data_IF_340684335689
#
_entry.id   IF_340684335689
#
_cell.length_a   1.000
_cell.length_b   1.000
_cell.length_c   1.000
_cell.angle_alpha   90.00
_cell.angle_beta   90.00
_cell.angle_gamma   90.00
#
_symmetry.space_group_name_H-M   'P 1'
#
loop_
_entity.id
_entity.type
_entity.pdbx_description
1 polymer ?
#
# COMPACT_ATOMS: atom_id res chain seq x y z
N UNK A 1 23.29 -8.39 -9.66
CA UNK A 1 22.49 -8.25 -10.44
C UNK A 1 21.32 -7.48 -10.79
N UNK A 2 21.74 -6.79 -11.79
CA UNK A 2 20.77 -5.67 -12.28
C UNK A 2 19.32 -5.61 -12.24
N UNK A 3 18.65 -4.48 -11.06
CA UNK A 3 17.84 -4.47 -10.59
C UNK A 3 16.45 -4.35 -11.71
N UNK A 4 17.14 -4.48 -13.14
CA UNK A 4 16.43 -3.45 -14.29
C UNK A 4 15.91 -4.75 -15.03
N UNK A 5 16.37 -6.04 -15.21
CA UNK A 5 15.95 -7.06 -15.61
C UNK A 5 14.90 -7.97 -15.24
N UNK A 6 14.53 -8.38 -15.45
CA UNK A 6 13.00 -9.89 -14.51
C UNK A 6 13.66 -10.92 -15.47
N UNK A 7 14.21 -11.83 -15.55
CA UNK A 7 13.72 -13.14 -15.73
C UNK A 7 12.38 -13.69 -16.41
N UNK A 8 12.42 -14.65 -17.36
CA UNK A 8 11.30 -14.92 -17.57
C UNK A 8 10.08 -15.29 -16.70
N UNK A 9 10.41 -16.23 -15.47
CA UNK A 9 9.22 -16.64 -14.59
C UNK A 9 9.30 -15.35 -13.59
N UNK A 10 9.78 -14.87 -13.41
CA UNK A 10 9.63 -14.17 -12.38
C UNK A 10 8.89 -12.68 -13.10
N UNK A 11 9.09 -12.38 -14.35
CA UNK A 11 8.24 -11.81 -15.39
C UNK A 11 6.35 -12.22 -15.67
N UNK A 12 6.42 -13.78 -15.43
CA UNK A 12 5.16 -14.06 -15.51
C UNK A 12 4.51 -14.26 -13.96
N UNK A 13 5.43 -14.41 -13.28
CA UNK A 13 4.62 -14.18 -11.54
C UNK A 13 4.15 -12.96 -11.24
N UNK A 14 5.06 -11.90 -11.86
CA UNK A 14 4.79 -10.74 -11.74
C UNK A 14 3.11 -10.62 -12.04
N UNK A 15 3.39 -10.83 -13.59
CA UNK A 15 2.12 -10.66 -14.50
C UNK A 15 0.62 -10.62 -14.00
N UNK A 16 0.88 -11.82 -13.46
CA UNK A 16 -0.17 -12.73 -12.86
C UNK A 16 -0.61 -12.00 -11.48
N UNK A 17 0.39 -11.86 -10.59
CA UNK A 17 0.03 -11.04 -9.51
C UNK A 17 -0.49 -9.34 -9.55
N UNK A 18 -0.48 -8.81 -10.92
CA UNK A 18 -0.69 -7.18 -11.37
C UNK A 18 -2.75 -7.89 -11.44
N UNK A 19 -2.76 -8.94 -11.93
CA UNK A 19 -4.20 -9.59 -12.50
C UNK A 19 -4.66 -9.60 -11.83
N UNK A 20 -4.46 -10.36 -10.21
CA UNK A 20 -5.03 -10.55 -9.14
C UNK A 20 -5.35 -9.28 -8.46
N UNK A 21 -4.20 -8.35 -8.42
CA UNK A 21 -4.26 -7.29 -7.78
C UNK A 21 -5.45 -6.30 -8.19
N UNK A 22 -5.46 -5.96 -9.91
CA UNK A 22 -5.85 -5.30 -10.92
C UNK A 22 -7.67 -5.51 -10.59
N UNK A 23 -7.92 -7.20 -10.05
CA UNK A 23 -9.50 -7.46 -9.93
C UNK A 23 -10.16 -6.72 -8.85
N UNK A 24 -9.31 -6.71 -7.82
CA UNK A 24 -9.35 -5.76 -6.23
C UNK A 24 -9.99 -4.17 -7.14
N UNK A 25 -9.70 -3.81 -7.57
CA UNK A 25 -10.03 -2.56 -7.86
C UNK A 25 -11.53 -1.91 -8.72
N UNK A 26 -12.07 -3.29 -9.22
CA UNK A 26 -12.97 -2.51 -10.56
C UNK A 26 -14.24 -3.36 -9.59
N UNK A 27 -14.50 -3.46 -8.12
CA UNK A 27 -15.43 -3.68 -7.35
C UNK A 27 -16.41 -1.95 -7.46
N UNK A 28 -17.62 -2.26 -7.35
CA UNK A 28 -18.80 -1.44 -7.42
C UNK A 28 -18.17 -0.90 -6.17
N UNK A 29 -18.53 1.01 -5.85
CA UNK A 29 -18.68 1.84 -4.69
C UNK A 29 -19.79 0.83 -3.53
N UNK A 30 -19.25 0.26 -2.79
CA UNK A 30 -20.67 -0.02 -1.80
C UNK A 30 -20.33 1.02 -0.93
N UNK A 31 -21.19 0.86 0.24
CA UNK A 31 -21.06 1.51 1.79
C UNK A 31 -20.03 2.03 2.14
N UNK A 32 -19.72 3.18 3.21
CA UNK A 32 -18.56 3.95 3.12
C UNK A 32 -17.93 2.13 4.83
N UNK A 33 -16.64 2.16 4.61
CA UNK A 33 -16.38 1.56 6.30
C UNK A 33 -16.00 2.71 7.14
N UNK A 34 -15.13 3.51 6.37
CA UNK A 34 -14.78 4.71 6.89
C UNK A 34 -15.44 5.56 7.78
N UNK A 35 -14.83 6.59 8.92
CA UNK A 35 -14.89 7.57 9.59
C UNK A 35 -14.29 8.78 9.69
N UNK A 36 -14.74 9.92 9.07
CA UNK A 36 -13.98 10.86 9.86
C UNK A 36 -12.79 11.15 9.03
N UNK A 37 -11.55 11.67 10.00
CA UNK A 37 -10.41 11.55 9.46
C UNK A 37 -9.54 10.37 9.30
N UNK A 38 -8.91 10.63 8.10
CA UNK A 38 -7.47 9.33 7.87
C UNK A 38 -6.22 9.83 8.21
N UNK A 39 -5.71 8.58 8.88
CA UNK A 39 -4.39 8.74 10.11
C UNK A 39 -2.95 8.04 9.02
N UNK A 40 -2.37 8.70 9.04
CA UNK A 40 -0.68 8.26 8.58
C UNK A 40 -0.50 6.46 9.55
N UNK A 41 -0.08 5.45 8.19
CA UNK A 41 -0.03 4.70 8.81
C UNK A 41 1.69 4.24 9.78
N UNK A 42 2.27 5.26 9.89
CA UNK A 42 2.85 4.91 10.81
C UNK A 42 3.68 6.47 10.57
N UNK A 43 4.64 6.75 11.77
CA UNK A 43 4.59 8.40 12.36
C UNK A 43 6.16 8.65 11.42
N UNK A 44 6.80 7.97 10.70
CA UNK A 44 8.31 8.01 9.88
C UNK A 44 7.81 9.32 8.99
N UNK A 45 8.77 10.34 8.34
CA UNK A 45 8.92 10.93 7.16
C UNK A 45 8.97 10.35 5.66
N UNK A 46 8.18 11.30 5.18
CA UNK A 46 8.25 10.97 3.89
C UNK A 46 9.60 10.81 2.88
N UNK A 47 10.36 9.59 2.64
CA UNK A 47 11.52 9.11 2.47
C UNK A 47 11.66 9.04 0.46
N UNK A 48 10.04 9.12 0.13
CA UNK A 48 9.85 8.96 -1.48
C UNK A 48 8.38 9.34 -1.68
N UNK A 49 8.41 10.30 -2.62
CA UNK A 49 6.76 10.76 -2.86
C UNK A 49 6.18 9.96 -3.80
N UNK A 50 4.72 10.51 -4.06
CA UNK A 50 3.75 9.84 -5.18
C UNK A 50 4.18 10.46 -5.94
N UNK A 51 4.31 9.61 -7.43
CA UNK A 51 4.50 10.53 -8.55
C UNK A 51 6.09 10.54 -8.94
N UNK A 52 6.94 10.48 -7.73
CA UNK A 52 8.44 10.34 -8.39
C UNK A 52 8.62 9.36 -9.25
N UNK A 53 9.54 9.36 -10.23
CA UNK A 53 10.27 8.72 -11.24
C UNK A 53 11.73 8.63 -10.72
N UNK A 54 11.73 6.95 -10.04
CA UNK A 54 13.22 7.18 -10.07
C UNK A 54 14.18 6.32 -11.41
N UNK A 55 15.28 6.86 -11.74
CA UNK A 55 16.14 6.58 -12.72
C UNK A 55 17.20 5.59 -12.14
N UNK A 56 17.36 4.35 -13.09
CA UNK A 56 18.18 3.26 -12.92
C UNK A 56 18.70 3.10 -13.86
N UNK A 57 20.11 2.88 -13.92
CA UNK A 57 21.24 2.42 -15.00
C UNK A 57 20.91 3.47 -16.21
N UNK A 58 20.36 4.97 -16.01
CA UNK A 58 19.86 5.61 -17.07
C UNK A 58 17.99 5.35 -17.70
N UNK A 59 17.69 4.37 -16.84
CA UNK A 59 16.19 4.50 -17.36
C UNK A 59 15.11 4.52 -16.60
N UNK A 60 14.04 5.34 -16.67
CA UNK A 60 13.07 5.50 -16.14
C UNK A 60 11.96 4.79 -16.04
N UNK A 61 12.03 4.93 -14.42
CA UNK A 61 10.50 3.55 -14.04
C UNK A 61 9.55 4.30 -13.90
N UNK A 62 8.34 3.42 -13.90
CA UNK A 62 7.20 3.46 -13.60
C UNK A 62 7.01 4.62 -12.81
N UNK A 63 6.34 6.09 -12.52
CA UNK A 63 6.06 6.71 -11.55
C UNK A 63 5.42 5.87 -10.10
N UNK A 64 5.81 6.59 -8.98
CA UNK A 64 5.76 5.74 -7.87
C UNK A 64 4.45 5.59 -7.53
N UNK A 65 3.74 4.67 -7.06
CA UNK A 65 2.19 4.77 -7.14
C UNK A 65 1.96 5.14 -5.41
N UNK A 66 2.37 4.75 -4.33
CA UNK A 66 2.11 5.42 -3.51
C UNK A 66 3.55 6.44 -2.44
N UNK A 67 3.37 6.46 -1.50
CA UNK A 67 4.67 7.33 -0.48
C UNK A 67 5.87 5.93 -0.22
N UNK A 68 6.63 6.65 0.39
CA UNK A 68 7.72 5.54 1.31
C UNK A 68 8.00 6.20 2.84
N UNK A 69 7.17 5.73 3.51
CA UNK A 69 7.64 6.42 4.87
C UNK A 69 8.81 5.72 5.68
N UNK A 70 9.79 6.56 5.98
CA UNK A 70 10.54 5.73 7.46
C UNK A 70 10.27 4.82 8.17
N UNK A 71 10.55 4.02 8.03
CA UNK A 71 9.93 3.00 9.38
C UNK A 71 11.00 1.98 9.34
N UNK A 72 11.73 1.20 10.73
CA UNK A 72 12.49 0.40 11.36
C UNK A 72 11.74 -0.71 10.82
N UNK A 73 12.60 -1.99 10.62
CA UNK A 73 11.80 -2.97 10.70
C UNK A 73 11.21 -3.42 12.49
N UNK A 74 9.86 -3.83 11.80
CA UNK A 74 9.73 -4.50 13.35
C UNK A 74 8.22 -2.75 13.60
N UNK A 75 8.18 -1.66 12.71
CA UNK A 75 7.26 -0.77 13.40
C UNK A 75 6.21 -1.34 13.31
N UNK A 76 5.43 -0.93 14.23
CA UNK A 76 3.66 -1.48 13.94
C UNK A 76 3.64 -0.11 13.08
N UNK A 77 2.21 -1.03 12.21
CA UNK A 77 1.80 -0.53 10.94
C UNK A 77 0.22 -0.70 11.49
N UNK A 78 -0.01 0.63 11.16
CA UNK A 78 -1.76 0.80 11.31
C UNK A 78 -2.37 0.92 9.76
N UNK A 79 -3.80 0.32 10.35
CA UNK A 79 -4.82 0.68 9.07
C UNK A 79 -5.41 2.24 8.74
N UNK A 80 -5.26 3.28 7.86
CA UNK A 80 -5.29 4.03 8.00
C UNK A 80 -6.76 4.97 7.75
N UNK A 81 -7.82 3.73 8.33
CA UNK A 81 -9.10 4.07 8.22
C UNK A 81 -10.26 2.52 8.53
N UNK A 82 -11.18 2.82 9.09
CA UNK A 82 -12.10 1.48 9.04
C UNK A 82 -12.08 0.73 7.81
N UNK A 83 -12.36 -0.20 7.86
CA UNK A 83 -12.00 -1.31 6.55
C UNK A 83 -12.29 -2.39 6.93
N UNK A 84 -12.56 -3.56 5.56
CA UNK A 84 -12.44 -4.76 5.24
C UNK A 84 -11.13 -5.41 4.75
N UNK A 85 -10.16 -6.27 4.77
CA UNK A 85 -9.17 -6.40 4.33
C UNK A 85 -9.19 -7.51 3.55
N UNK A 86 -9.43 -6.72 1.80
CA UNK A 86 -9.45 -7.09 0.59
C UNK A 86 -8.71 -8.19 0.04
N UNK A 87 -6.98 -8.05 0.71
CA UNK A 87 -5.61 -9.43 0.17
C UNK A 87 -4.66 -9.30 1.39
N UNK A 88 -4.36 -10.39 1.30
CA UNK A 88 -2.65 -10.26 1.99
C UNK A 88 -2.15 -11.22 1.14
N UNK A 89 -0.81 -10.74 0.88
CA UNK A 89 -0.49 -11.21 -0.45
C UNK A 89 1.12 -11.54 -0.06
N UNK A 90 1.75 -12.47 -0.50
CA UNK A 90 3.24 -11.87 -0.55
C UNK A 90 4.02 -12.08 -1.82
N UNK A 91 3.98 -10.76 -2.86
CA UNK A 91 3.96 -10.82 -4.13
C UNK A 91 5.70 -10.53 -4.15
N UNK A 92 6.46 -10.61 -5.43
CA UNK A 92 7.93 -10.60 -6.30
C UNK A 92 7.60 -9.07 -5.80
N UNK A 93 7.28 -7.94 -6.01
CA UNK A 93 7.70 -6.40 -5.76
C UNK A 93 7.07 -6.20 -4.81
N UNK A 94 5.98 -5.85 -4.17
CA UNK A 94 5.28 -5.10 -3.05
C UNK A 94 5.58 -6.24 -1.56
N UNK A 95 6.11 -7.50 -1.79
CA UNK A 95 6.59 -8.29 -0.69
C UNK A 95 5.40 -8.54 0.09
N UNK A 96 5.59 -9.21 1.53
CA UNK A 96 4.47 -9.24 2.10
C UNK A 96 3.93 -7.79 2.04
N UNK A 97 2.52 -7.91 2.31
CA UNK A 97 1.33 -6.96 1.75
C UNK A 97 0.14 -7.16 2.40
N UNK A 98 -0.81 -6.31 2.82
CA UNK A 98 -2.06 -6.01 3.43
C UNK A 98 -2.80 -4.56 2.65
N UNK A 99 -4.18 -5.06 1.58
CA UNK A 99 -5.10 -4.81 0.91
C UNK A 99 -6.30 -4.37 2.15
N UNK A 100 -6.46 -3.05 1.98
CA UNK A 100 -7.88 -2.81 2.68
C UNK A 100 -8.78 -1.83 1.63
N UNK A 101 -9.55 -2.57 1.90
CA UNK A 101 -11.12 -1.82 0.86
C UNK A 101 -11.79 -1.36 2.19
N UNK A 102 -11.84 0.07 1.99
CA UNK A 102 -12.71 0.92 2.74
C UNK A 102 -14.29 1.27 2.46
N UNK A 103 -14.83 0.50 1.70
CA UNK A 103 -15.74 1.38 0.70
C UNK A 103 -15.63 2.40 0.16
N UNK A 104 -16.82 3.13 0.00
CA UNK A 104 -16.87 4.33 -0.93
C UNK A 104 -15.49 4.24 -2.24
N UNK A 105 -15.41 3.02 -2.73
CA UNK A 105 -14.41 3.23 -3.35
C UNK A 105 -13.03 3.53 -3.26
N UNK A 106 -12.55 3.64 -2.00
CA UNK A 106 -10.94 3.50 -1.62
C UNK A 106 -10.53 2.42 -1.14
N UNK A 107 -9.18 2.20 -1.12
CA UNK A 107 -8.94 1.36 -0.92
C UNK A 107 -6.77 1.38 -0.36
N UNK A 108 -6.49 1.06 0.63
CA UNK A 108 -5.45 1.25 1.34
C UNK A 108 -4.60 -0.21 0.97
N UNK A 109 -3.22 0.39 0.91
CA UNK A 109 -2.27 -0.52 0.63
C UNK A 109 -0.87 -0.49 1.52
N UNK A 110 -0.51 -1.25 2.13
CA UNK A 110 0.64 -1.78 2.75
C UNK A 110 1.50 -2.65 2.45
N UNK A 111 2.78 -2.33 1.64
CA UNK A 111 3.43 -3.06 1.46
C UNK A 111 5.09 -3.20 2.03
N UNK A 112 5.97 -4.19 1.82
CA UNK A 112 7.08 -4.71 2.14
C UNK A 112 7.00 -4.89 3.49
N UNK A 113 6.25 -5.67 4.36
CA UNK A 113 5.86 -6.04 5.29
C UNK A 113 7.13 -7.11 6.37
N UNK A 114 7.49 -6.87 7.22
CA UNK A 114 7.63 -8.01 7.69
C UNK A 114 6.93 -9.61 8.47
N UNK A 115 5.69 -9.08 8.59
CA UNK A 115 4.95 -9.92 9.42
C UNK A 115 3.52 -9.19 9.31
N UNK A 116 2.17 -9.71 8.86
CA UNK A 116 0.84 -9.59 9.02
C UNK A 116 0.15 -9.88 10.06
N UNK A 117 -0.62 -9.25 10.80
CA UNK A 117 -1.40 -9.85 12.05
C UNK A 117 -2.88 -9.58 11.54
N UNK A 118 -3.23 -9.45 10.39
CA UNK A 118 -4.82 -9.68 9.93
C UNK A 118 -5.11 -10.89 8.22
N UNK A 119 -5.96 -11.27 8.76
CA UNK A 119 -6.40 -12.40 7.37
C UNK A 119 -7.68 -11.92 6.50
N UNK A 120 -7.56 -12.27 5.24
CA UNK A 120 -8.53 -11.35 3.99
C UNK A 120 -10.38 -11.96 4.58
N UNK A 121 -10.94 -10.74 4.51
CA UNK A 121 -12.24 -10.89 4.69
C UNK A 121 -12.53 -10.08 6.54
N UNK A 122 -11.41 -10.29 7.18
CA UNK A 122 -11.60 -9.12 8.75
C UNK A 122 -11.82 -7.81 8.44
N UNK A 123 -12.53 -7.36 9.23
CA UNK A 123 -13.08 -6.07 9.78
C UNK A 123 -11.86 -5.14 10.74
N UNK A 124 -11.47 -4.34 10.31
CA UNK A 124 -10.56 -3.32 10.93
C UNK A 124 -11.14 -2.51 10.98
N UNK A 125 -10.86 -1.79 12.66
CA UNK A 125 -11.31 -0.29 12.97
C UNK A 125 -9.63 0.66 12.55
N UNK A 126 -10.33 1.77 12.16
CA UNK A 126 -9.52 3.05 12.05
C UNK A 126 -7.99 3.07 13.17
N UNK A 127 -7.18 2.84 12.87
CA UNK A 127 -6.26 2.74 13.75
C UNK A 127 -5.61 1.42 14.14
N UNK A 128 -6.03 0.41 14.12
CA UNK A 128 -5.97 -1.22 14.53
C UNK A 128 -4.40 -1.32 13.58
N UNK A 129 -3.27 -2.22 14.40
CA UNK A 129 -2.59 -2.42 13.86
C UNK A 129 -2.54 -3.62 12.48
N UNK A 130 -2.43 -4.05 11.70
CA UNK A 130 -2.11 -5.03 10.47
C UNK A 130 -0.90 -5.90 9.89
N UNK A 131 -0.15 -5.30 10.89
CA UNK A 131 1.42 -5.96 10.60
C UNK A 131 2.49 -5.43 11.01
N UNK A 132 3.80 -5.42 10.57
CA UNK A 132 4.91 -4.62 10.63
C UNK A 132 5.93 -4.45 9.54
N UNK A 133 6.25 -3.16 9.35
CA UNK A 133 7.13 -2.79 8.85
C UNK A 133 8.33 -3.98 8.28
N UNK A 134 8.57 -3.97 7.42
CA UNK A 134 10.15 -4.67 7.00
C UNK A 134 10.54 -4.52 5.88
N UNK A 135 11.29 -5.39 4.84
CA UNK A 135 12.27 -4.93 3.79
C UNK A 135 12.05 -6.39 2.66
N UNK A 136 10.57 -6.56 2.95
CA UNK A 136 10.29 -7.92 2.21
C UNK A 136 9.98 -7.71 0.93
N UNK A 137 9.90 -8.12 -0.77
CA UNK A 137 10.06 -8.02 -1.73
C UNK A 137 10.98 -7.17 -2.44
N UNK A 138 10.72 -6.32 -3.21
CA UNK A 138 11.90 -5.55 -3.77
C UNK A 138 11.96 -4.38 -3.68
N UNK A 139 12.99 -4.26 -2.77
CA UNK A 139 13.45 -3.12 -2.18
C UNK A 139 14.96 -3.21 -1.47
N UNK A 140 15.55 -1.89 -1.20
CA UNK A 140 16.99 -2.13 -0.48
C UNK A 140 16.88 -2.13 0.71
N UNK A 141 16.20 -1.79 1.79
CA UNK A 141 16.12 -1.72 2.82
C UNK A 141 14.85 -0.96 3.84
N UNK A 142 14.48 -1.21 5.02
CA UNK A 142 13.52 -1.38 5.53
C UNK A 142 12.32 0.14 5.88
N UNK A 143 11.31 0.13 5.42
CA UNK A 143 10.81 1.20 4.91
C UNK A 143 8.92 0.85 4.99
N UNK A 144 8.09 1.54 5.03
CA UNK A 144 6.27 1.49 4.54
C UNK A 144 6.39 2.12 3.48
N UNK A 145 6.17 1.36 2.53
CA UNK A 145 5.18 1.76 1.09
C UNK A 145 3.40 2.03 1.02
N UNK A 146 3.08 3.35 1.18
CA UNK A 146 1.67 3.34 1.68
C UNK A 146 1.10 3.71 0.57
N UNK A 147 0.41 3.44 0.10
CA UNK A 147 -0.67 3.59 -1.40
C UNK A 147 -2.11 3.85 -1.20
N UNK A 148 -3.21 4.89 -1.89
CA UNK A 148 -4.24 4.67 -1.94
C UNK A 148 -4.69 4.74 -3.31
N UNK A 149 -6.18 3.86 -3.69
CA UNK A 149 -6.78 4.06 -4.50
C UNK A 149 -8.18 4.96 -4.76
N UNK A 150 -8.41 5.33 -5.42
CA UNK A 150 -9.86 5.97 -5.38
C UNK A 150 -10.53 5.43 -7.22
N UNK A 151 -11.30 5.10 -6.70
CA UNK A 151 -11.93 4.17 -7.48
C UNK A 151 -11.41 3.93 -9.22
N UNK A 152 -10.25 2.68 -8.21
CA UNK A 152 -9.16 2.13 -8.99
C UNK A 152 -8.11 2.93 -9.44
N UNK A 153 -8.10 4.09 -9.51
CA UNK A 153 -7.05 4.99 -9.65
C UNK A 153 -6.22 5.07 -8.57
N UNK A 154 -5.23 5.42 -9.03
CA UNK A 154 -3.78 5.65 -7.68
C UNK A 154 -3.71 7.28 -7.43
N UNK A 155 -3.86 8.09 -6.06
CA UNK A 155 -3.86 9.00 -5.46
C UNK A 155 -2.59 9.17 -4.64
N UNK A 156 -2.44 10.59 -4.27
CA UNK A 156 -1.12 11.18 -3.07
C UNK A 156 -1.83 10.56 -1.77
N UNK A 157 -1.16 9.76 -1.23
CA UNK A 157 -2.47 9.31 0.25
C UNK A 157 -1.85 10.64 1.29
N UNK A 158 -0.72 11.20 1.12
CA UNK A 158 -1.04 12.09 1.84
C UNK A 158 -1.66 13.59 1.52
N UNK A 159 -2.06 13.82 0.57
CA UNK A 159 -3.05 14.85 0.15
C UNK A 159 -4.38 14.32 0.79
N UNK A 160 -4.95 13.42 0.75
CA UNK A 160 -6.09 12.67 1.29
C UNK A 160 -6.07 12.70 2.86
N UNK A 161 -4.80 12.53 3.51
CA UNK A 161 -4.34 12.54 5.00
C UNK A 161 -5.34 13.87 5.14
N UNK A 162 -4.16 15.11 4.54
CA UNK A 162 -4.54 16.09 4.60
C UNK A 162 -5.74 17.05 4.84
N UNK A 163 -6.65 16.60 3.47
CA UNK A 163 -7.79 17.41 3.09
C UNK A 163 -8.64 16.67 4.22
N UNK A 164 -8.89 15.54 4.67
CA UNK A 164 -9.32 14.70 5.89
C UNK A 164 -9.70 15.12 7.11
N UNK A 165 -8.31 16.30 7.04
CA UNK A 165 -8.60 16.92 8.55
C UNK A 165 -9.73 17.68 8.51
N UNK A 166 -10.67 18.09 7.86
CA UNK A 166 -11.95 18.99 7.74
C UNK A 166 -13.02 18.23 8.13
N UNK A 167 -13.14 16.40 8.46
CA UNK A 167 -13.94 15.38 8.27
C UNK A 167 -14.03 15.02 9.84
N UNK A 168 -13.59 16.46 10.86
CA UNK A 168 -14.11 16.15 12.57
C UNK A 168 -14.99 16.56 13.21
N UNK A 169 -15.59 16.54 12.02
CA UNK A 169 -17.62 16.77 12.18
C UNK A 169 -18.14 15.86 12.65
#
# INVERSE_FOLDING_TARGET
REMVELDADTLKRAKEEIRVVRGLFIRPAGYSLWRGRWIRPVAGTIVSSFGRRSIINGMERSPHSGVDLKAEEGTPVKTTNGGKVALVADHFFSGLSVFIDHGGGIQSMYFHLSQVFVQVGQVVEKGATVGLSGSSGRVTGPHLHFGIRLNGERVNPINLIEISGGLER
#
